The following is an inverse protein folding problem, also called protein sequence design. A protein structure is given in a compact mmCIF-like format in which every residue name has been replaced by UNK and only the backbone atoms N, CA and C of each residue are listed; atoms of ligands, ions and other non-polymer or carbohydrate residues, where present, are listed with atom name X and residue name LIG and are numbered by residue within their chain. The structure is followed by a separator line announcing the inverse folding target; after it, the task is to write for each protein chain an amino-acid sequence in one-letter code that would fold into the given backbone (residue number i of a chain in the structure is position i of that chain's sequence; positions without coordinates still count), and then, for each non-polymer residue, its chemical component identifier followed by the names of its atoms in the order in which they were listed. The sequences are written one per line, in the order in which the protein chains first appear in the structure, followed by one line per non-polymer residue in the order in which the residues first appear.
data_IF_971632369232
#
_entry.id   IF_971632369232
#
_cell.length_a   1.000
_cell.length_b   1.000
_cell.length_c   1.000
_cell.angle_alpha   90.00
_cell.angle_beta   90.00
_cell.angle_gamma   90.00
#
_symmetry.space_group_name_H-M   'P 1'
#
loop_
_entity.id
_entity.type
_entity.pdbx_description
1 polymer ?
#
# COMPACT_ATOMS: atom_id res chain seq x y z
N UNK A 1 29.40 -48.60 11.57
CA UNK A 1 29.69 -47.44 11.15
C UNK A 1 28.24 -46.97 10.18
N UNK A 2 26.66 -47.31 10.32
CA UNK A 2 25.49 -47.26 9.31
C UNK A 2 24.97 -46.51 10.21
N UNK A 3 24.91 -46.32 11.47
CA UNK A 3 24.28 -45.85 12.57
C UNK A 3 24.25 -43.70 12.35
N UNK A 4 25.93 -43.78 11.81
CA UNK A 4 26.07 -42.01 11.88
C UNK A 4 25.82 -41.03 10.70
N UNK A 5 25.57 -42.66 9.50
CA UNK A 5 25.15 -41.62 8.11
C UNK A 5 23.80 -41.82 8.11
N UNK A 6 22.70 -42.32 8.59
CA UNK A 6 21.54 -42.16 9.02
C UNK A 6 20.87 -40.73 9.56
N UNK A 7 21.65 -40.52 10.70
CA UNK A 7 21.63 -39.42 11.81
C UNK A 7 21.97 -38.24 10.46
N UNK A 8 23.28 -38.00 10.05
CA UNK A 8 23.70 -36.75 8.79
C UNK A 8 22.29 -36.58 8.07
N UNK A 9 21.81 -37.93 7.18
CA UNK A 9 21.00 -37.64 6.22
C UNK A 9 19.51 -37.11 6.76
N UNK A 10 18.95 -37.38 7.84
CA UNK A 10 17.83 -37.08 8.77
C UNK A 10 18.00 -35.64 9.15
N UNK A 11 19.09 -35.10 9.34
CA UNK A 11 19.91 -33.72 9.82
C UNK A 11 19.43 -32.89 8.50
N UNK A 12 20.14 -33.61 7.12
CA UNK A 12 19.95 -32.78 6.19
C UNK A 12 18.55 -32.50 5.18
N UNK A 13 17.68 -33.25 5.84
CA UNK A 13 16.15 -32.73 5.73
C UNK A 13 15.68 -32.65 6.46
N UNK A 14 15.93 -32.33 7.47
CA UNK A 14 15.06 -31.29 8.68
C UNK A 14 16.15 -29.96 8.50
N UNK A 15 17.23 -29.94 7.84
CA UNK A 15 17.55 -28.37 7.46
C UNK A 15 16.81 -27.96 6.40
N UNK A 16 17.00 -28.82 5.20
CA UNK A 16 16.40 -28.29 4.15
C UNK A 16 14.65 -27.74 3.92
N UNK A 17 14.24 -28.69 4.91
CA UNK A 17 12.48 -28.87 5.73
C UNK A 17 12.44 -27.12 6.38
N UNK A 18 13.51 -26.84 7.20
CA UNK A 18 13.33 -25.51 8.08
C UNK A 18 13.98 -24.13 7.14
N UNK A 19 14.20 -24.28 5.99
CA UNK A 19 14.72 -23.52 4.97
C UNK A 19 13.67 -23.31 3.98
N UNK A 20 12.84 -24.37 3.66
CA UNK A 20 11.78 -24.73 2.91
C UNK A 20 10.37 -23.63 3.46
N UNK A 21 10.57 -23.45 4.75
CA UNK A 21 9.51 -23.19 5.61
C UNK A 21 9.25 -21.38 5.37
N UNK A 22 10.56 -20.85 5.36
CA UNK A 22 10.67 -19.30 5.57
C UNK A 22 11.02 -18.40 4.52
N UNK A 23 10.80 -19.38 3.23
CA UNK A 23 11.32 -18.93 2.01
C UNK A 23 10.42 -17.86 0.74
N UNK A 24 9.01 -17.82 1.04
CA UNK A 24 8.05 -17.68 0.18
C UNK A 24 7.55 -15.84 0.78
N UNK A 25 7.56 -15.72 2.11
CA UNK A 25 6.95 -14.87 2.87
C UNK A 25 7.26 -13.59 2.85
N UNK A 26 8.89 -13.63 2.68
CA UNK A 26 9.28 -12.02 3.08
C UNK A 26 9.76 -11.51 1.63
N UNK A 27 9.81 -12.23 0.07
CA UNK A 27 9.86 -12.31 -1.30
C UNK A 27 8.37 -11.13 -1.66
N UNK A 28 7.08 -12.03 -1.18
CA UNK A 28 5.67 -11.18 -1.61
C UNK A 28 6.27 -9.64 -0.68
N UNK A 29 6.20 -9.19 0.54
CA UNK A 29 6.28 -8.45 0.95
C UNK A 29 7.60 -7.60 0.38
N UNK A 30 8.37 -7.89 -0.15
CA UNK A 30 9.51 -6.29 -0.58
C UNK A 30 9.05 -6.21 -2.20
N UNK A 31 8.37 -7.35 -2.60
CA UNK A 31 8.10 -6.96 -3.91
C UNK A 31 6.91 -5.94 -4.19
N UNK A 32 5.97 -6.38 -3.62
CA UNK A 32 4.91 -5.20 -2.71
C UNK A 32 5.18 -4.14 -2.99
N UNK A 33 6.12 -3.58 -1.90
CA UNK A 33 6.51 -2.44 -1.94
C UNK A 33 7.48 -1.34 -3.34
N UNK A 34 8.41 -2.61 -3.50
CA UNK A 34 8.90 -2.24 -4.77
C UNK A 34 7.93 -1.77 -5.87
N UNK A 35 6.90 -2.54 -5.79
CA UNK A 35 6.03 -2.03 -6.77
C UNK A 35 5.07 -1.13 -6.75
N UNK A 36 4.63 -0.78 -5.55
CA UNK A 36 4.33 0.55 -4.70
C UNK A 36 4.69 1.87 -5.31
N UNK A 37 6.09 1.50 -4.70
CA UNK A 37 6.96 2.74 -4.92
C UNK A 37 7.45 3.50 -6.78
N UNK A 38 7.53 1.99 -7.43
CA UNK A 38 7.52 2.13 -8.89
C UNK A 38 6.34 2.96 -9.20
N UNK A 39 5.11 2.27 -9.08
CA UNK A 39 3.75 3.40 -9.63
C UNK A 39 4.06 4.52 -8.94
N UNK A 40 4.37 4.82 -7.71
CA UNK A 40 4.43 6.23 -7.26
C UNK A 40 5.36 6.78 -8.02
N UNK A 41 6.65 6.63 -8.55
CA UNK A 41 7.68 7.23 -8.84
C UNK A 41 7.28 7.64 -10.34
N UNK A 42 6.47 6.59 -11.08
CA UNK A 42 5.79 6.63 -12.25
C UNK A 42 5.01 7.58 -13.07
N UNK A 43 4.36 7.89 -11.62
CA UNK A 43 2.87 8.84 -11.47
C UNK A 43 3.64 9.86 -11.49
N UNK A 44 4.31 10.46 -10.59
CA UNK A 44 5.82 11.64 -10.24
C UNK A 44 6.26 11.94 -11.29
N UNK A 45 6.54 10.82 -12.46
CA UNK A 45 6.86 11.97 -13.69
C UNK A 45 5.65 12.31 -14.32
N UNK A 46 4.69 12.34 -14.44
CA UNK A 46 3.59 13.19 -15.25
C UNK A 46 3.82 14.71 -14.52
N UNK A 47 2.96 15.58 -15.35
CA UNK A 47 3.15 16.98 -14.96
C UNK A 47 2.54 17.31 -13.76
N UNK A 48 2.91 18.58 -13.25
CA UNK A 48 1.98 18.64 -11.71
C UNK A 48 0.54 19.69 -12.39
N UNK A 49 -0.47 19.33 -11.67
CA UNK A 49 -1.28 20.33 -11.74
C UNK A 49 -2.15 20.57 -10.60
N UNK A 50 -1.52 21.98 -10.44
CA UNK A 50 -1.97 22.52 -8.65
C UNK A 50 -2.87 23.00 -8.60
N UNK A 51 -3.81 23.35 -9.48
CA UNK A 51 -5.00 24.04 -9.57
C UNK A 51 -6.47 22.89 -9.47
N UNK A 52 -5.59 21.61 -9.58
CA UNK A 52 -6.68 20.25 -9.75
C UNK A 52 -7.79 20.11 -7.93
N UNK A 53 -8.89 20.58 -8.12
CA UNK A 53 -9.65 19.84 -6.71
C UNK A 53 -10.59 19.86 -7.02
N UNK A 54 -10.80 18.42 -7.42
CA UNK A 54 -12.31 17.66 -7.39
C UNK A 54 -12.73 16.92 -6.77
N UNK A 55 -13.78 16.03 -6.39
CA UNK A 55 -14.90 15.98 -5.30
C UNK A 55 -15.81 15.03 -6.18
N UNK A 56 -15.66 13.44 -6.09
CA UNK A 56 -16.08 12.56 -6.30
C UNK A 56 -16.87 11.77 -5.63
N UNK A 57 -18.11 11.09 -5.88
CA UNK A 57 -19.26 11.00 -4.66
C UNK A 57 -19.35 9.36 -5.50
N UNK A 58 -18.88 8.17 -4.74
CA UNK A 58 -19.36 6.93 -5.25
C UNK A 58 -19.98 6.35 -3.99
N UNK A 59 -21.49 7.00 -3.98
CA UNK A 59 -22.84 6.10 -3.40
C UNK A 59 -22.15 6.29 -1.95
N UNK A 60 -21.81 7.91 -1.20
CA UNK A 60 -21.72 7.69 0.28
C UNK A 60 -19.97 7.15 0.62
N UNK A 61 -18.92 7.18 -1.02
CA UNK A 61 -17.62 7.71 -0.33
C UNK A 61 -16.89 8.27 -1.07
N UNK A 62 -16.83 9.67 -0.63
CA UNK A 62 -16.08 11.13 -0.88
C UNK A 62 -14.69 10.92 -1.33
N UNK A 63 -14.34 10.96 -2.38
CA UNK A 63 -12.76 10.63 -3.24
C UNK A 63 -12.64 12.30 -3.58
N UNK A 64 -11.25 12.71 -2.59
CA UNK A 64 -11.22 14.16 -3.29
C UNK A 64 -9.74 13.94 -3.59
N UNK A 65 -9.70 14.02 -5.07
CA UNK A 65 -8.88 14.21 -5.54
C UNK A 65 -8.39 15.62 -5.81
N UNK A 66 -6.89 16.15 -5.33
CA UNK A 66 -6.01 17.20 -5.27
C UNK A 66 -4.88 17.30 -6.24
N UNK A 67 -4.42 18.28 -6.97
CA UNK A 67 -2.97 18.50 -7.55
C UNK A 67 -2.17 18.69 -6.60
N UNK A 68 -2.74 19.39 -5.38
CA UNK A 68 -1.75 20.05 -4.20
C UNK A 68 -2.06 19.61 -2.96
N UNK A 69 -0.88 19.54 -2.02
CA UNK A 69 -0.84 19.83 -0.72
C UNK A 69 -1.85 20.49 -0.06
N UNK A 70 -1.76 22.00 -0.19
CA UNK A 70 -2.47 22.38 0.35
C UNK A 70 -3.92 22.81 -0.33
N UNK A 71 -4.55 21.66 -0.75
CA UNK A 71 -6.01 21.16 -0.91
C UNK A 71 -6.25 20.02 0.18
N UNK A 72 -5.31 19.37 0.90
CA UNK A 72 -5.93 17.95 1.92
C UNK A 72 -5.82 19.38 3.00
N UNK A 73 -6.50 18.41 3.46
CA UNK A 73 -7.06 18.93 5.01
C UNK A 73 -5.79 18.44 5.55
N UNK A 74 -4.47 19.46 6.13
CA UNK A 74 -3.44 18.92 6.80
C UNK A 74 -3.41 18.89 8.14
N UNK A 75 -4.02 19.73 8.93
CA UNK A 75 -4.35 18.95 10.51
C UNK A 75 -4.83 17.52 10.42
N UNK A 76 -5.62 17.34 9.34
CA UNK A 76 -5.88 15.71 9.68
C UNK A 76 -4.30 14.55 9.08
N UNK A 77 -3.83 15.10 7.93
CA UNK A 77 -2.55 14.55 7.45
C UNK A 77 -1.45 14.77 8.07
N UNK A 78 -1.52 15.53 9.49
CA UNK A 78 0.27 16.08 9.69
C UNK A 78 0.00 14.96 10.86
N UNK A 79 -1.82 14.81 11.25
CA UNK A 79 -1.60 13.62 12.75
C UNK A 79 -0.85 11.83 11.78
N UNK A 80 -0.62 12.05 11.15
CA UNK A 80 -0.04 10.73 10.47
C UNK A 80 1.45 10.78 10.38
N UNK A 81 1.84 11.55 10.56
CA UNK A 81 3.80 11.83 10.84
C UNK A 81 4.41 11.49 9.23
N UNK A 82 4.10 11.70 8.44
CA UNK A 82 4.75 11.58 7.55
C UNK A 82 4.24 12.27 6.40
N UNK A 83 5.52 12.51 5.42
CA UNK A 83 4.73 12.86 3.58
C UNK A 83 4.05 12.23 2.91
N UNK A 84 2.65 12.61 3.46
CA UNK A 84 0.97 12.00 2.94
C UNK A 84 1.18 11.86 1.73
N UNK A 85 1.26 11.12 0.53
CA UNK A 85 0.61 11.08 -0.45
C UNK A 85 -0.58 10.48 -0.79
N UNK A 86 -1.38 10.21 0.22
CA UNK A 86 -3.06 9.71 0.23
C UNK A 86 -3.24 9.55 1.55
N UNK A 87 -4.50 9.74 2.23
CA UNK A 87 -4.98 9.53 2.88
C UNK A 87 -6.75 8.69 3.20
N UNK A 88 -6.78 8.06 3.83
CA UNK A 88 -8.22 7.53 3.84
C UNK A 88 -8.82 8.22 5.33
N UNK A 89 -10.28 8.31 5.70
CA UNK A 89 -10.62 8.64 6.99
C UNK A 89 -12.03 8.05 7.17
N UNK A 90 -12.30 7.66 8.69
CA UNK A 90 -13.30 6.56 9.15
C UNK A 90 -14.88 7.57 8.92
N UNK A 91 -14.96 8.68 8.26
CA UNK A 91 -16.25 9.25 7.40
C UNK A 91 -16.03 9.06 6.01
N UNK A 92 -15.56 7.98 5.33
CA UNK A 92 -15.90 7.87 4.19
C UNK A 92 -15.14 8.80 3.21
N UNK A 93 -14.24 8.69 3.40
CA UNK A 93 -13.19 10.21 2.49
C UNK A 93 -12.37 9.86 2.51
N UNK A 94 -11.66 9.45 0.84
CA UNK A 94 -10.41 9.85 0.32
C UNK A 94 -9.72 10.80 0.29
N UNK A 95 -8.30 11.19 0.53
CA UNK A 95 -8.04 12.05 -0.18
C UNK A 95 -6.54 11.26 -1.03
N UNK A 96 -6.72 11.91 -2.28
CA UNK A 96 -4.92 11.45 -3.35
C UNK A 96 -5.20 12.42 -3.91
N UNK A 97 -3.72 12.96 -4.13
CA UNK A 97 -3.16 13.07 -5.68
C UNK A 97 -3.55 12.99 -6.98
N UNK A 98 -3.64 13.96 -8.09
CA UNK A 98 -4.58 13.75 -9.37
C UNK A 98 -3.39 14.66 -10.38
N UNK A 99 -3.54 14.18 -11.08
CA UNK A 99 -2.76 14.98 -12.96
C UNK A 99 -3.39 15.25 -13.72
N UNK A 100 -3.67 16.49 -14.49
CA UNK A 100 -4.26 16.53 -15.65
C UNK A 100 -3.23 15.81 -16.76
N UNK A 101 -3.72 15.19 -17.41
CA UNK A 101 -3.04 14.62 -18.67
C UNK A 101 -3.74 14.52 -19.78
N UNK A 102 -3.66 15.56 -20.98
CA UNK A 102 -4.03 15.58 -22.00
C UNK A 102 -5.75 16.02 -21.72
N UNK A 103 -6.14 16.35 -20.58
CA UNK A 103 -7.57 16.88 -20.61
C UNK A 103 -8.18 15.83 -19.50
N UNK A 104 -7.68 14.84 -19.32
CA UNK A 104 -8.51 13.91 -18.21
C UNK A 104 -7.16 13.83 -16.70
N UNK A 105 -8.28 13.57 -15.81
CA UNK A 105 -7.56 13.25 -14.68
C UNK A 105 -7.40 11.96 -14.12
N UNK A 106 -5.63 11.90 -14.04
CA UNK A 106 -5.20 10.72 -13.90
C UNK A 106 -4.85 10.83 -12.49
N UNK A 107 -5.35 9.81 -11.78
CA UNK A 107 -5.15 9.55 -10.50
C UNK A 107 -3.79 8.09 -9.78
N UNK A 108 -3.32 8.97 -9.27
CA UNK A 108 -2.37 7.43 -8.85
C UNK A 108 -3.09 5.71 -8.20
N UNK A 109 -2.99 5.27 -8.91
CA UNK A 109 -3.79 3.95 -8.40
C UNK A 109 -3.50 3.07 -7.40
N UNK A 110 -1.78 3.15 -7.29
CA UNK A 110 -1.91 2.23 -6.19
C UNK A 110 -1.71 2.76 -4.99
N UNK A 111 -1.94 4.17 -4.66
CA UNK A 111 -2.31 5.30 -3.47
C UNK A 111 -3.80 4.66 -3.43
N UNK A 112 -4.65 5.15 -4.11
CA UNK A 112 -5.91 5.17 -4.25
C UNK A 112 -6.42 3.81 -3.71
N UNK A 113 -5.66 2.49 -4.31
CA UNK A 113 -5.99 1.38 -3.80
C UNK A 113 -5.64 0.75 -2.29
N UNK A 114 -4.09 1.81 -1.89
CA UNK A 114 -3.85 1.71 -0.74
C UNK A 114 -4.95 2.04 0.54
N UNK A 115 -5.59 2.98 0.29
CA UNK A 115 -6.71 4.05 0.98
C UNK A 115 -7.90 3.61 0.90
N UNK A 116 -8.06 3.01 -0.09
CA UNK A 116 -9.36 1.84 -0.30
C UNK A 116 -9.32 0.70 0.73
N UNK A 117 -7.86 0.17 0.84
CA UNK A 117 -7.80 -0.59 2.01
C UNK A 117 -7.92 -0.08 3.15
N UNK A 118 -7.80 0.73 3.62
CA UNK A 118 -7.78 1.77 4.77
C UNK A 118 -9.51 1.63 5.24
N UNK A 119 -10.07 2.23 4.15
CA UNK A 119 -11.66 2.31 4.18
C UNK A 119 -12.26 1.00 4.75
N UNK A 120 -12.01 0.10 4.05
CA UNK A 120 -12.20 -1.01 4.27
C UNK A 120 -11.85 -1.84 5.13
N UNK A 121 -10.79 -1.77 6.22
CA UNK A 121 -10.50 -2.15 7.36
C UNK A 121 -11.24 -1.11 8.54
N UNK A 122 -11.53 0.15 7.96
CA UNK A 122 -12.68 1.20 9.17
C UNK A 122 -13.95 0.21 9.21
N UNK A 123 -14.41 -0.23 8.09
CA UNK A 123 -16.06 -1.06 7.91
C UNK A 123 -15.79 -2.16 8.49
N UNK A 124 -14.62 -3.20 8.29
CA UNK A 124 -14.97 -4.83 8.72
C UNK A 124 -13.22 -4.69 9.17
N UNK A 125 -13.11 -5.09 10.86
CA UNK A 125 -11.47 -5.39 10.95
C UNK A 125 -10.85 -7.14 11.14
N UNK A 126 -11.83 -7.47 10.36
CA UNK A 126 -11.08 -9.26 9.49
C UNK A 126 -10.62 -8.51 8.59
N UNK A 127 -10.61 -7.76 7.82
CA UNK A 127 -9.91 -6.66 6.87
C UNK A 127 -8.51 -6.46 7.31
N UNK A 128 -7.20 -6.62 6.76
CA UNK A 128 -5.81 -6.41 6.99
C UNK A 128 -5.47 -4.66 7.08
N UNK A 129 -5.35 -4.05 8.25
CA UNK A 129 -4.53 -2.92 7.89
C UNK A 129 -3.60 -3.01 6.63
N UNK A 130 -3.78 -1.86 5.39
CA UNK A 130 -2.75 -2.14 4.51
C UNK A 130 -0.84 -1.43 4.82
N UNK A 131 -1.33 -0.70 6.42
CA UNK A 131 0.10 -0.59 6.81
C UNK A 131 0.96 -1.73 7.51
N UNK A 132 -0.16 -2.46 7.97
CA UNK A 132 0.51 -3.69 8.98
C UNK A 132 0.76 -4.77 7.89
N UNK A 133 0.88 -4.50 6.71
CA UNK A 133 0.44 -6.40 6.00
C UNK A 133 1.72 -6.91 6.64
N UNK A 134 2.91 -6.33 6.58
CA UNK A 134 4.35 -6.89 7.11
C UNK A 134 4.10 -8.33 8.36
N UNK A 135 3.91 -7.57 9.19
CA UNK A 135 3.01 -8.30 10.54
C UNK A 135 2.49 -9.20 10.11
N UNK A 136 2.19 -9.46 8.90
CA UNK A 136 1.29 -10.98 8.30
C UNK A 136 2.42 -11.43 7.27
N UNK A 137 3.52 -10.57 6.89
CA UNK A 137 3.84 -11.37 5.85
C UNK A 137 3.45 -11.22 4.58
N UNK A 138 3.31 -10.23 4.55
CA UNK A 138 2.41 -9.70 3.03
C UNK A 138 2.60 -8.41 1.99
#
# INVERSE_FOLDING_TARGET
MTRHRNHALYGLILTGLIYGLGGCVPLATDVRKEAFRTFDKSFDSLGESPTLNEVIDLGGVKVHVVGHRHFFNYRKAAAYGSPVIGYATSNNEIWVFGKVVRGKIVINQAVLGHELMHLLNFKNKAIADPDRLDDLGA
#
